data_IF_027295776236
#
_entry.id   IF_027295776236
#
_cell.length_a   1.000
_cell.length_b   1.000
_cell.length_c   1.000
_cell.angle_alpha   90.00
_cell.angle_beta   90.00
_cell.angle_gamma   90.00
#
_symmetry.space_group_name_H-M   'P 1'
#
loop_
_entity.id
_entity.type
_entity.pdbx_description
1 polymer ?
#
# COMPACT_ATOMS: atom_id res chain seq x y z
N UNK A 1 -8.57 -4.17 -5.37
CA UNK A 1 -8.10 -3.79 -6.43
C UNK A 1 -7.64 -4.76 -7.89
N UNK A 2 -7.79 -4.25 -8.65
CA UNK A 2 -7.45 -5.43 -9.87
C UNK A 2 -5.72 -5.00 -10.07
N UNK A 3 -5.41 -6.19 -10.33
CA UNK A 3 -3.54 -6.12 -10.72
C UNK A 3 -3.63 -5.48 -11.92
N UNK A 4 -2.43 -4.51 -12.30
CA UNK A 4 -2.32 -3.91 -13.50
C UNK A 4 -0.42 -3.97 -13.48
N UNK A 5 -0.57 -4.57 -15.00
CA UNK A 5 0.65 -4.41 -15.26
C UNK A 5 1.64 -3.51 -16.04
N UNK A 6 2.27 -3.18 -16.13
CA UNK A 6 2.84 -2.24 -17.45
C UNK A 6 3.44 -3.30 -18.93
N UNK A 7 3.27 -2.69 -19.71
CA UNK A 7 3.59 -3.21 -21.04
C UNK A 7 5.15 -2.95 -20.92
N UNK A 8 5.40 -4.08 -21.97
CA UNK A 8 7.00 -4.39 -22.11
C UNK A 8 7.63 -4.48 -20.91
N UNK A 9 7.07 -4.89 -19.59
CA UNK A 9 7.94 -5.12 -18.37
C UNK A 9 7.77 -6.68 -17.71
N UNK A 10 8.76 -7.14 -17.04
CA UNK A 10 8.92 -8.14 -16.69
C UNK A 10 8.13 -8.18 -15.04
N UNK A 11 6.60 -8.85 -14.72
CA UNK A 11 6.19 -8.47 -13.53
C UNK A 11 5.39 -10.09 -12.84
N UNK A 12 5.44 -9.58 -11.73
CA UNK A 12 4.81 -11.15 -10.94
C UNK A 12 3.26 -10.83 -10.32
N UNK A 13 2.54 -11.55 -11.05
CA UNK A 13 1.37 -12.21 -10.98
C UNK A 13 1.04 -12.78 -9.70
N UNK A 14 1.10 -12.08 -8.81
CA UNK A 14 0.13 -13.20 -7.11
C UNK A 14 -1.43 -12.90 -6.94
N UNK A 15 -1.30 -13.73 -6.05
CA UNK A 15 -3.06 -14.29 -5.36
C UNK A 15 -2.77 -14.95 -4.12
N UNK A 16 -3.77 -14.78 -3.59
CA UNK A 16 -4.13 -15.81 -2.61
C UNK A 16 -5.15 -16.76 -2.84
N UNK A 17 -5.53 -17.81 -2.68
CA UNK A 17 -6.73 -18.81 -2.55
C UNK A 17 -7.55 -18.68 -0.88
N UNK A 18 -9.01 -19.18 -0.97
CA UNK A 18 -9.35 -19.31 0.21
C UNK A 18 -10.42 -19.65 0.32
N UNK A 19 -10.68 -20.95 1.12
CA UNK A 19 -11.84 -21.84 1.58
C UNK A 19 -11.71 -21.13 3.29
N UNK A 20 -13.92 -21.06 3.27
CA UNK A 20 -14.53 -20.61 4.43
C UNK A 20 -13.37 -19.22 4.93
N UNK A 21 -13.15 -18.60 4.49
CA UNK A 21 -12.43 -17.64 4.68
C UNK A 21 -11.38 -16.86 5.32
N UNK A 22 -10.54 -18.31 4.93
CA UNK A 22 -9.17 -18.27 5.20
C UNK A 22 -8.28 -18.97 4.18
N UNK A 23 -7.19 -18.22 4.01
CA UNK A 23 -5.96 -18.68 3.52
C UNK A 23 -6.08 -19.23 3.44
N UNK A 24 -5.50 -20.67 2.60
CA UNK A 24 -5.01 -21.40 2.43
C UNK A 24 -3.75 -21.90 1.51
N UNK A 25 -3.08 -22.57 2.26
CA UNK A 25 -1.49 -23.52 1.11
C UNK A 25 -2.30 -24.25 0.00
N UNK A 26 -2.13 -24.35 -1.15
CA UNK A 26 -2.76 -25.42 -1.78
C UNK A 26 -1.26 -26.50 -2.09
N UNK A 27 -1.74 -27.92 -2.06
CA UNK A 27 -0.34 -28.78 -2.69
C UNK A 27 0.11 -28.30 -4.22
N UNK A 28 -0.31 -28.06 -4.50
CA UNK A 28 -0.14 -27.73 -5.97
C UNK A 28 -0.73 -26.21 -6.71
N UNK A 29 -0.59 -25.58 -7.21
CA UNK A 29 -1.53 -24.35 -8.40
C UNK A 29 -0.68 -24.40 -9.47
N UNK A 30 -1.58 -24.32 -10.44
CA UNK A 30 -1.63 -23.92 -11.89
C UNK A 30 -2.13 -22.63 -12.75
N UNK A 31 -1.33 -21.82 -13.45
CA UNK A 31 -1.93 -20.61 -14.34
C UNK A 31 -2.27 -21.10 -15.59
N UNK A 32 -3.54 -20.50 -15.84
CA UNK A 32 -4.15 -20.38 -17.52
C UNK A 32 -4.31 -18.86 -17.54
N UNK A 33 -3.89 -18.78 -18.86
CA UNK A 33 -4.10 -16.69 -19.41
C UNK A 33 -4.65 -16.83 -20.69
N UNK A 34 -5.91 -16.32 -21.15
CA UNK A 34 -6.32 -16.03 -22.00
C UNK A 34 -6.04 -14.62 -22.19
N UNK A 35 -5.86 -13.62 -23.64
CA UNK A 35 -6.05 -13.09 -24.31
C UNK A 35 -7.94 -12.14 -24.26
N UNK A 36 -7.51 -11.17 -23.96
CA UNK A 36 -8.84 -10.38 -23.85
C UNK A 36 -9.67 -10.68 -24.93
N UNK A 37 -10.85 -10.77 -24.83
CA UNK A 37 -11.99 -11.06 -25.76
C UNK A 37 -11.59 -12.35 -26.42
N UNK A 38 -10.69 -13.61 -26.06
CA UNK A 38 -10.34 -14.57 -27.03
C UNK A 38 -9.97 -15.71 -26.30
N UNK A 39 -10.63 -17.34 -26.59
CA UNK A 39 -10.12 -18.13 -26.18
C UNK A 39 -8.79 -18.99 -26.38
N UNK A 40 -7.48 -18.27 -27.08
CA UNK A 40 -6.66 -18.39 -27.01
C UNK A 40 -5.67 -18.20 -25.73
N UNK A 41 -4.99 -19.37 -25.18
CA UNK A 41 -3.95 -19.31 -24.40
C UNK A 41 -3.07 -18.78 -24.61
N UNK A 42 -2.08 -18.04 -23.75
CA UNK A 42 -0.81 -17.60 -24.28
C UNK A 42 -0.01 -18.12 -23.09
N UNK A 43 -0.93 -18.28 -21.92
CA UNK A 43 -0.11 -19.56 -20.74
C UNK A 43 -0.95 -20.76 -20.27
N UNK A 44 -0.69 -21.89 -20.40
CA UNK A 44 -1.41 -22.94 -20.55
C UNK A 44 -0.53 -23.98 -19.48
N UNK A 45 -1.51 -23.44 -17.83
CA UNK A 45 -1.20 -24.83 -17.18
C UNK A 45 0.27 -24.57 -16.59
N UNK A 46 0.99 -23.28 -16.73
CA UNK A 46 2.19 -23.00 -15.94
C UNK A 46 2.01 -22.92 -14.46
N UNK A 47 2.81 -24.26 -14.08
CA UNK A 47 3.25 -24.22 -12.60
C UNK A 47 3.68 -22.86 -11.80
N UNK A 48 2.55 -22.52 -10.45
CA UNK A 48 2.96 -21.33 -9.92
C UNK A 48 4.33 -22.16 -8.12
N UNK A 49 4.90 -20.74 -8.18
CA UNK A 49 5.43 -20.23 -6.82
C UNK A 49 4.08 -20.26 -5.63
N UNK A 50 4.44 -21.41 -4.37
CA UNK A 50 3.61 -21.04 -3.71
C UNK A 50 4.58 -20.89 -2.19
N UNK A 51 4.17 -19.84 -1.98
CA UNK A 51 5.22 -19.19 -0.72
C UNK A 51 4.57 -20.32 0.80
N UNK A 52 4.93 -19.85 1.73
CA UNK A 52 4.96 -20.65 2.97
C UNK A 52 3.57 -20.10 3.81
N UNK A 53 3.07 -18.73 3.34
CA UNK A 53 1.86 -18.73 3.99
C UNK A 53 0.74 -18.52 2.74
N UNK A 54 0.65 -18.94 1.58
CA UNK A 54 0.20 -19.69 0.53
C UNK A 54 -0.02 -18.94 -0.28
N UNK A 55 0.89 -17.27 -0.24
CA UNK A 55 0.63 -16.72 -1.51
C UNK A 55 1.69 -17.38 -2.67
N UNK A 56 0.17 -17.40 -3.92
CA UNK A 56 0.60 -17.92 -5.35
C UNK A 56 1.37 -16.62 -5.98
N UNK A 57 2.42 -17.39 -6.92
CA UNK A 57 2.88 -16.38 -7.46
C UNK A 57 3.40 -16.92 -8.76
N UNK A 58 3.20 -16.06 -9.82
CA UNK A 58 4.01 -16.59 -11.33
C UNK A 58 4.65 -15.48 -12.09
N UNK A 59 5.98 -15.09 -12.52
CA UNK A 59 6.54 -14.53 -13.39
C UNK A 59 6.23 -14.17 -14.75
N UNK A 60 5.74 -12.79 -14.56
CA UNK A 60 5.30 -12.60 -16.15
C UNK A 60 6.19 -12.38 -17.08
N UNK A 61 6.96 -13.08 -18.34
CA UNK A 61 7.85 -12.08 -18.87
C UNK A 61 7.62 -10.85 -19.87
N UNK A 62 8.32 -10.14 -20.23
CA UNK A 62 7.88 -8.99 -21.89
C UNK A 62 7.06 -9.54 -22.57
N UNK A 63 7.77 -10.90 -22.87
CA UNK A 63 6.45 -11.11 -24.14
C UNK A 63 4.94 -11.97 -23.54
N UNK A 64 5.03 -11.62 -22.15
CA UNK A 64 3.53 -12.18 -21.68
C UNK A 64 2.70 -10.85 -21.28
N UNK A 65 3.43 -9.50 -21.57
CA UNK A 65 3.31 -8.01 -21.43
C UNK A 65 3.23 -7.29 -22.58
N UNK A 66 3.57 -7.47 -23.73
CA UNK A 66 3.57 -6.92 -24.79
C UNK A 66 2.41 -6.13 -25.91
N UNK A 67 1.04 -6.53 -25.00
CA UNK A 67 0.37 -5.50 -25.66
C UNK A 67 -0.48 -5.31 -24.71
N UNK A 68 -0.60 -3.88 -24.66
CA UNK A 68 -1.57 -3.43 -23.19
C UNK A 68 -3.15 -3.56 -23.91
N UNK A 69 -3.83 -4.10 -23.05
CA UNK A 69 -5.59 -4.47 -22.89
C UNK A 69 -5.88 -4.69 -21.72
N UNK A 70 -6.80 -4.47 -21.96
CA UNK A 70 -7.76 -4.84 -20.50
C UNK A 70 -8.77 -6.03 -20.74
N UNK A 71 -8.76 -6.63 -19.53
CA UNK A 71 -9.49 -7.83 -19.14
C UNK A 71 -8.90 -9.45 -19.49
N UNK A 72 -7.12 -9.32 -19.42
CA UNK A 72 -6.76 -10.85 -19.87
C UNK A 72 -7.39 -11.39 -18.50
N UNK A 73 -7.94 -12.17 -18.98
CA UNK A 73 -8.50 -14.05 -17.99
C UNK A 73 -7.47 -14.39 -16.92
N UNK A 74 -7.10 -15.01 -16.13
CA UNK A 74 -6.60 -15.68 -15.62
C UNK A 74 -6.94 -16.49 -14.68
N UNK A 75 -7.01 -18.36 -15.33
CA UNK A 75 -7.87 -18.78 -14.58
C UNK A 75 -6.26 -19.94 -13.67
N UNK A 76 -6.48 -20.20 -12.60
CA UNK A 76 -5.47 -20.22 -11.55
C UNK A 76 -6.29 -21.92 -11.14
N UNK A 77 -5.91 -23.28 -11.64
CA UNK A 77 -5.79 -24.31 -10.73
C UNK A 77 -5.50 -24.52 -9.78
N UNK A 78 -5.94 -25.03 -8.19
CA UNK A 78 -5.33 -25.25 -7.35
C UNK A 78 -5.53 -26.51 -6.79
N UNK A 79 -4.85 -27.12 -6.01
CA UNK A 79 -4.89 -28.79 -5.08
C UNK A 79 -5.68 -28.36 -3.65
N UNK A 80 -6.45 -28.61 -2.89
CA UNK A 80 -5.93 -28.50 -1.63
C UNK A 80 -7.22 -29.44 -0.89
N UNK A 81 -6.70 -30.13 0.05
CA UNK A 81 -7.28 -31.29 0.77
C UNK A 81 -7.50 -32.72 -1.11
N UNK A 82 -6.52 -32.75 -1.65
CA UNK A 82 -6.70 -34.07 -2.70
C UNK A 82 -8.09 -33.84 -3.52
N UNK A 83 -8.49 -32.07 -3.78
CA UNK A 83 -9.43 -31.92 -4.45
C UNK A 83 -9.10 -30.73 -5.16
N UNK A 84 -9.54 -30.14 -6.74
CA UNK A 84 -9.05 -29.43 -7.84
C UNK A 84 -9.84 -28.59 -7.84
N UNK A 85 -9.56 -27.55 -7.32
CA UNK A 85 -10.71 -25.96 -7.37
C UNK A 85 -9.68 -25.39 -8.36
N UNK A 86 -10.80 -24.32 -9.08
CA UNK A 86 -10.37 -23.52 -10.38
C UNK A 86 -10.67 -21.81 -9.60
N UNK A 87 -10.35 -20.94 -9.70
CA UNK A 87 -10.64 -19.50 -9.87
C UNK A 87 -10.39 -18.91 -10.98
N UNK A 88 -11.13 -17.47 -11.28
CA UNK A 88 -11.04 -16.57 -12.43
C UNK A 88 -10.51 -15.33 -12.06
N UNK A 89 -9.63 -14.93 -12.45
CA UNK A 89 -9.07 -13.88 -12.05
C UNK A 89 -9.32 -12.89 -13.40
N UNK A 90 -9.37 -11.57 -13.01
CA UNK A 90 -8.73 -10.44 -14.62
C UNK A 90 -7.61 -9.44 -14.09
N UNK A 91 -6.86 -9.20 -14.95
CA UNK A 91 -5.93 -8.53 -14.93
C UNK A 91 -6.03 -7.55 -16.24
N UNK A 92 -4.77 -6.21 -15.85
CA UNK A 92 -4.93 -5.36 -17.00
C UNK A 92 -3.49 -5.33 -17.17
N UNK A 93 -3.09 -5.41 -18.61
CA UNK A 93 -1.41 -4.61 -19.38
C UNK A 93 -1.89 -3.38 -19.62
N UNK A 94 -1.29 -2.32 -19.40
CA UNK A 94 -1.58 -0.94 -19.19
C UNK A 94 -0.21 -0.11 -19.55
N UNK A 95 -0.40 1.27 -20.36
CA UNK A 95 1.01 2.02 -20.67
C UNK A 95 1.46 2.81 -19.75
N UNK A 96 0.71 2.80 -18.76
CA UNK A 96 1.05 3.57 -17.49
C UNK A 96 -0.16 3.05 -16.12
N UNK A 97 0.65 3.41 -15.14
CA UNK A 97 -0.07 3.37 -14.14
C UNK A 97 -0.26 4.39 -13.10
N UNK A 98 -1.69 4.66 -12.92
CA UNK A 98 -1.85 5.92 -11.98
C UNK A 98 -1.06 5.64 -10.12
N UNK A 99 0.08 6.78 -10.15
CA UNK A 99 0.68 6.38 -8.57
C UNK A 99 0.21 7.41 -7.83
N UNK A 100 0.80 7.18 -6.40
CA UNK A 100 0.56 8.15 -5.56
C UNK A 100 1.30 9.23 -5.33
N UNK A 101 0.95 10.40 -4.60
CA UNK A 101 1.20 11.87 -5.25
C UNK A 101 1.11 12.96 -3.94
N UNK A 102 1.23 11.66 -2.63
CA UNK A 102 1.18 12.70 -1.71
C UNK A 102 1.89 12.09 -0.41
N UNK A 103 2.61 12.48 0.40
CA UNK A 103 3.42 12.24 1.26
C UNK A 103 2.96 12.61 2.93
N UNK A 104 3.43 11.97 4.00
CA UNK A 104 3.21 12.27 5.73
C UNK A 104 2.75 13.51 5.31
N UNK A 105 3.73 15.04 5.00
CA UNK A 105 3.58 16.17 5.13
C UNK A 105 2.17 16.71 4.88
N UNK A 106 1.62 16.16 3.54
CA UNK A 106 0.53 16.06 3.07
C UNK A 106 -0.81 16.33 4.11
N UNK A 107 -0.62 14.92 4.82
CA UNK A 107 -1.33 15.14 5.75
C UNK A 107 -1.43 15.96 7.39
N UNK A 108 0.22 15.98 7.67
CA UNK A 108 0.16 16.45 8.95
C UNK A 108 -0.06 17.85 8.18
N UNK A 109 0.22 18.57 7.17
CA UNK A 109 -0.33 19.93 6.82
C UNK A 109 -1.82 20.09 7.00
N UNK A 110 -2.65 19.03 6.69
CA UNK A 110 -3.96 18.74 6.20
C UNK A 110 -4.23 18.99 8.30
N UNK A 111 -3.54 18.31 8.80
CA UNK A 111 -4.51 17.89 10.09
C UNK A 111 -3.00 17.71 11.09
N UNK A 112 -3.21 19.78 11.67
CA UNK A 112 -1.51 19.85 12.12
C UNK A 112 -1.83 19.54 13.65
N UNK A 113 -2.68 18.52 14.28
CA UNK A 113 -3.09 18.22 15.35
C UNK A 113 -2.58 16.71 15.59
N UNK A 114 -2.25 16.29 14.49
CA UNK A 114 -1.64 15.03 14.45
C UNK A 114 0.11 15.26 14.73
N UNK A 115 0.67 16.37 14.85
CA UNK A 115 1.80 16.97 15.76
C UNK A 115 2.53 16.65 17.31
N UNK A 116 1.03 16.69 17.87
CA UNK A 116 0.91 16.81 19.01
C UNK A 116 0.32 15.50 19.69
N UNK A 117 -0.52 14.74 18.85
CA UNK A 117 -1.10 13.14 19.20
C UNK A 117 -0.27 11.89 18.37
N UNK A 118 1.29 12.04 18.36
CA UNK A 118 2.14 10.38 18.50
C UNK A 118 2.67 10.68 17.29
N UNK A 119 2.83 11.63 16.43
CA UNK A 119 3.17 11.54 14.89
C UNK A 119 4.60 11.90 15.12
N UNK A 120 5.25 12.47 16.01
CA UNK A 120 6.24 12.90 16.63
C UNK A 120 6.70 12.71 18.08
N UNK A 121 7.70 11.93 18.12
CA UNK A 121 8.26 11.38 19.68
C UNK A 121 9.51 11.66 20.52
N UNK A 122 9.80 12.67 21.19
CA UNK A 122 10.85 12.69 21.45
C UNK A 122 11.35 12.04 22.45
N UNK A 123 12.71 11.75 23.06
CA UNK A 123 13.46 10.89 23.96
C UNK A 123 14.49 10.85 23.85
N UNK A 124 15.39 9.89 24.98
CA UNK A 124 16.63 9.77 24.99
C UNK A 124 17.16 8.39 25.10
N UNK A 125 17.44 7.84 23.98
CA UNK A 125 18.21 6.12 23.85
C UNK A 125 18.38 5.78 25.10
N UNK A 126 17.82 4.90 26.00
CA UNK A 126 18.76 4.28 26.91
C UNK A 126 19.73 3.25 26.72
N UNK A 127 19.43 2.85 25.61
CA UNK A 127 20.80 2.28 24.82
C UNK A 127 20.79 1.92 23.12
N UNK A 128 21.45 1.40 22.53
CA UNK A 128 21.62 0.99 21.29
C UNK A 128 22.86 0.28 20.36
N UNK A 129 22.90 1.11 19.09
CA UNK A 129 23.82 0.46 18.34
C UNK A 129 24.21 1.26 17.02
N UNK A 130 24.91 1.48 15.99
CA UNK A 130 24.59 2.56 15.34
C UNK A 130 23.55 2.26 14.18
N UNK A 131 23.16 0.97 14.51
CA UNK A 131 21.44 0.72 13.70
C UNK A 131 20.20 0.76 14.57
N UNK A 132 20.81 0.60 15.42
CA UNK A 132 19.44 0.33 16.89
C UNK A 132 19.26 1.14 17.94
N UNK A 133 18.03 1.86 17.86
CA UNK A 133 17.47 3.07 19.19
C UNK A 133 17.01 2.16 20.31
N UNK A 134 17.30 1.90 21.41
CA UNK A 134 16.26 1.45 22.31
C UNK A 134 16.03 2.58 23.64
N UNK A 135 14.73 2.44 23.71
CA UNK A 135 14.06 3.32 24.45
C UNK A 135 12.74 2.35 25.25
N UNK A 136 12.89 2.21 26.68
CA UNK A 136 11.78 1.42 27.27
C UNK A 136 10.56 2.38 27.00
N UNK A 137 10.40 3.73 27.21
CA UNK A 137 9.37 4.75 27.10
C UNK A 137 8.57 4.30 25.64
N UNK A 138 9.19 3.78 24.43
CA UNK A 138 8.72 3.26 23.52
C UNK A 138 8.05 2.04 23.72
N UNK A 139 7.83 1.12 24.29
CA UNK A 139 6.94 -0.12 24.49
C UNK A 139 5.57 0.44 24.79
N UNK A 140 5.12 1.46 25.03
CA UNK A 140 3.45 1.96 25.01
C UNK A 140 3.26 1.89 23.73
N UNK A 141 4.02 2.38 22.71
CA UNK A 141 3.69 1.75 20.85
C UNK A 141 3.20 0.20 20.19
N UNK A 142 2.29 -0.10 19.55
CA UNK A 142 2.59 -1.14 19.26
C UNK A 142 3.51 -1.54 18.32
N UNK A 143 3.81 -2.99 17.70
CA UNK A 143 5.12 -3.29 16.62
C UNK A 143 4.46 -2.74 15.75
N UNK A 144 5.40 -2.43 14.54
CA UNK A 144 5.86 -1.43 13.42
C UNK A 144 4.85 0.06 13.36
N UNK A 145 4.44 0.28 14.66
CA UNK A 145 3.98 1.87 15.06
C UNK A 145 4.96 2.97 13.95
N UNK A 146 6.18 2.73 14.28
CA UNK A 146 7.22 3.49 13.78
C UNK A 146 8.01 3.33 12.09
N UNK A 147 7.69 2.22 11.87
CA UNK A 147 7.99 1.27 10.53
C UNK A 147 8.28 2.70 9.50
N UNK A 148 8.77 2.57 8.61
CA UNK A 148 8.87 3.65 7.51
C UNK A 148 8.96 4.99 7.64
N UNK A 149 9.26 5.56 9.21
CA UNK A 149 9.16 7.00 9.51
C UNK A 149 10.82 7.17 9.77
N UNK A 150 10.71 8.30 9.95
CA UNK A 150 12.46 8.95 10.24
C UNK A 150 12.31 8.72 11.78
N UNK A 151 13.90 8.68 11.94
CA UNK A 151 14.74 8.80 13.16
C UNK A 151 16.15 9.76 12.91
N UNK A 152 15.68 10.96 13.88
CA UNK A 152 16.40 11.75 14.14
C UNK A 152 17.05 12.05 15.00
N UNK A 153 18.83 11.75 15.07
CA UNK A 153 19.57 12.11 16.45
C UNK A 153 19.84 13.05 16.20
N UNK A 154 19.52 14.11 17.60
CA UNK A 154 19.64 15.54 17.56
C UNK A 154 21.22 15.94 18.11
N UNK A 155 21.74 14.25 18.88
CA UNK A 155 23.18 14.51 18.98
C UNK A 155 24.01 14.60 18.27
N UNK A 156 23.87 13.82 17.15
CA UNK A 156 24.56 13.87 15.74
C UNK A 156 24.12 14.38 14.62
N UNK A 157 22.96 15.61 14.29
CA UNK A 157 22.34 15.96 13.29
C UNK A 157 21.98 15.47 11.98
N UNK A 158 21.51 13.65 12.33
CA UNK A 158 22.01 12.73 11.21
C UNK A 158 20.64 12.17 11.63
N UNK A 159 19.76 12.26 10.23
CA UNK A 159 18.39 11.27 10.11
C UNK A 159 18.44 10.02 9.37
N UNK A 160 17.76 8.98 9.47
CA UNK A 160 17.88 7.37 8.75
C UNK A 160 16.24 7.24 8.93
N UNK A 161 15.88 6.75 7.94
CA UNK A 161 14.45 6.27 7.58
C UNK A 161 14.35 4.62 8.85
N UNK A 162 13.63 4.69 9.38
CA UNK A 162 12.89 2.96 10.34
C UNK A 162 12.79 2.51 9.19
N UNK A 163 13.43 1.09 9.60
CA UNK A 163 13.01 -0.06 8.61
C UNK A 163 12.64 -0.64 9.68
N UNK A 164 12.39 -1.05 10.74
CA UNK A 164 11.63 -2.00 11.41
C UNK A 164 11.29 -1.29 13.30
N UNK A 165 10.12 -1.56 13.98
CA UNK A 165 10.40 -0.66 14.90
C UNK A 165 8.88 -2.63 15.59
N UNK A 166 10.30 -2.84 17.10
CA UNK A 166 9.48 -3.85 18.19
C UNK A 166 9.00 -3.30 19.16
N UNK A 167 7.98 -2.65 18.94
CA UNK A 167 6.98 -1.91 20.78
C UNK A 167 7.36 -3.37 21.71
N UNK A 168 7.31 -4.12 21.66
CA UNK A 168 7.64 -5.16 23.34
C UNK A 168 8.99 -4.89 23.63
N UNK A 169 9.93 -4.64 22.89
CA UNK A 169 11.05 -4.23 23.60
C UNK A 169 11.47 -2.58 23.90
N UNK A 170 10.66 -1.80 22.57
CA UNK A 170 10.87 -0.81 22.49
C UNK A 170 12.20 -0.07 21.78
N UNK A 171 12.37 -1.08 20.94
CA UNK A 171 13.27 -0.98 19.80
C UNK A 171 13.06 -0.59 17.99
N UNK A 172 13.92 0.63 17.83
CA UNK A 172 13.46 0.37 16.38
C UNK A 172 14.84 0.41 15.47
N UNK A 173 15.07 0.14 14.77
CA UNK A 173 15.92 -0.11 13.62
C UNK A 173 15.87 0.62 12.63
N UNK A 174 17.40 0.93 12.04
CA UNK A 174 17.54 2.26 11.27
C UNK A 174 18.55 1.97 10.53
N UNK A 175 19.17 2.41 9.07
CA UNK A 175 20.19 2.38 8.53
C UNK A 175 20.87 2.55 9.32
N UNK A 176 22.46 2.56 9.56
CA UNK A 176 23.42 3.40 10.17
C UNK A 176 24.16 4.55 10.35
N UNK A 177 23.80 4.81 11.61
CA UNK A 177 24.74 6.07 12.12
C UNK A 177 25.84 6.07 11.98
N UNK A 178 26.92 7.27 11.86
CA UNK A 178 28.01 7.80 12.23
C UNK A 178 28.67 6.96 13.44
N UNK A 179 27.76 6.15 13.99
CA UNK A 179 28.19 5.91 15.65
C UNK A 179 27.57 5.36 16.09
N UNK A 180 27.46 4.86 17.43
CA UNK A 180 26.89 3.89 18.52
C UNK A 180 25.67 5.34 18.94
N UNK A 181 24.27 5.27 18.91
CA UNK A 181 23.50 6.39 19.42
C UNK A 181 22.91 6.01 20.71
N UNK A 182 23.80 5.05 21.48
CA UNK A 182 23.21 4.93 23.24
C UNK A 182 23.22 6.04 23.70
N UNK A 183 22.04 6.26 24.15
CA UNK A 183 22.32 7.85 25.21
C UNK A 183 21.86 9.26 24.41
N UNK A 184 21.77 9.17 23.01
CA UNK A 184 21.13 10.29 22.05
C UNK A 184 20.04 10.38 22.31
N UNK A 185 19.98 12.07 22.05
CA UNK A 185 18.84 12.38 22.19
C UNK A 185 18.06 12.15 20.54
N UNK A 186 17.21 12.18 20.79
CA UNK A 186 16.21 11.61 19.07
C UNK A 186 14.79 12.46 18.92
N UNK A 187 14.42 12.49 17.95
CA UNK A 187 12.92 12.07 17.60
C UNK A 187 12.37 11.35 16.18
N UNK A 188 11.22 10.57 16.87
CA UNK A 188 11.01 9.31 15.94
C UNK A 188 9.53 10.56 15.00
N UNK A 189 9.32 10.30 14.36
CA UNK A 189 8.14 11.00 13.04
C UNK A 189 7.72 8.78 12.48
N UNK A 190 6.37 8.99 13.00
CA UNK A 190 5.72 7.71 12.09
C UNK A 190 5.66 8.27 10.64
N UNK A 191 5.16 6.96 9.84
CA UNK A 191 4.87 7.06 8.58
C UNK A 191 3.39 6.89 8.81
N UNK A 192 2.74 7.58 7.74
CA UNK A 192 1.00 7.32 7.08
C UNK A 192 0.81 6.35 5.77
N UNK A 193 1.81 5.52 5.79
CA UNK A 193 2.30 4.53 4.28
C UNK A 193 1.00 3.95 4.00
N UNK A 194 0.58 3.13 5.42
CA UNK A 194 -0.66 2.21 4.92
C UNK A 194 -2.16 2.98 4.76
N UNK A 195 -2.14 4.32 5.49
CA UNK A 195 -3.18 5.29 5.59
C UNK A 195 -3.03 5.85 3.82
N UNK A 196 -2.28 6.07 3.63
CA UNK A 196 -2.11 6.65 1.88
C UNK A 196 -2.42 5.54 1.05
N UNK A 197 -2.11 4.09 1.43
CA UNK A 197 -2.05 3.15 0.67
C UNK A 197 -3.52 2.54 0.79
N UNK A 198 -4.25 2.92 1.64
CA UNK A 198 -5.86 2.50 1.54
C UNK A 198 -6.70 3.50 0.96
N UNK A 199 -6.65 4.85 0.92
CA UNK A 199 -7.12 6.14 0.50
C UNK A 199 -6.80 5.57 -0.98
N UNK A 200 -5.50 5.50 -1.28
CA UNK A 200 -5.27 5.32 -2.58
C UNK A 200 -5.87 3.82 -3.88
N UNK A 201 -6.90 2.95 -2.68
CA UNK A 201 -7.31 1.69 -3.24
C UNK A 201 -8.41 2.35 -3.33
N UNK A 202 -9.19 3.15 -2.24
CA UNK A 202 -10.38 3.59 -2.27
C UNK A 202 -10.62 4.22 -3.52
N UNK A 203 -9.63 5.43 -4.06
CA UNK A 203 -9.79 6.37 -5.05
C UNK A 203 -9.83 5.40 -6.27
N UNK A 204 -9.01 4.79 -6.34
CA UNK A 204 -9.11 3.15 -7.62
C UNK A 204 -10.50 2.77 -7.45
N UNK A 205 -10.95 2.12 -6.43
CA UNK A 205 -12.31 1.40 -6.32
C UNK A 205 -13.40 2.36 -6.45
N UNK A 206 -13.44 3.95 -6.62
CA UNK A 206 -14.58 4.80 -6.79
C UNK A 206 -14.33 5.06 -8.64
N UNK A 207 -12.98 5.38 -8.43
CA UNK A 207 -12.87 5.29 -10.54
C UNK A 207 -13.25 3.79 -11.06
N UNK A 208 -13.18 2.96 -10.31
CA UNK A 208 -13.57 1.60 -11.28
C UNK A 208 -15.40 1.52 -10.79
N UNK A 209 -15.79 1.95 -9.88
CA UNK A 209 -17.75 1.90 -9.52
C UNK A 209 -18.14 2.94 -10.67
N UNK A 210 -17.21 4.51 -10.68
CA UNK A 210 -17.65 5.10 -11.62
C UNK A 210 -17.82 5.09 -13.36
N UNK A 211 -17.16 3.57 -13.89
CA UNK A 211 -16.96 3.43 -14.62
C UNK A 211 -16.30 3.58 -15.51
N UNK A 212 -14.57 4.25 -14.63
CA UNK A 212 -13.22 4.98 -14.80
C UNK A 212 -12.49 3.88 -14.73
N UNK A 213 -11.21 4.04 -15.31
CA UNK A 213 -9.97 3.53 -15.40
C UNK A 213 -8.82 3.81 -14.62
N UNK A 214 -8.25 3.91 -13.58
CA UNK A 214 -7.02 4.69 -13.41
C UNK A 214 -5.85 4.71 -14.28
N UNK A 215 -5.97 4.03 -14.93
CA UNK A 215 -4.13 3.87 -15.97
C UNK A 215 -4.50 4.79 -16.83
N UNK A 216 -6.58 4.83 -17.18
CA UNK A 216 -6.48 6.30 -18.69
C UNK A 216 -6.31 7.82 -17.71
N UNK A 217 -5.92 7.69 -16.62
CA UNK A 217 -5.67 9.33 -15.88
C UNK A 217 -4.18 10.32 -16.12
N UNK A 218 -4.52 10.68 -16.78
CA UNK A 218 -3.51 11.34 -17.31
C UNK A 218 -2.19 11.94 -16.26
N UNK A 219 -3.29 12.98 -15.38
CA UNK A 219 -2.29 13.26 -14.62
C UNK A 219 -2.65 13.13 -12.78
N UNK A 220 -1.96 12.59 -12.51
CA UNK A 220 -2.07 12.29 -11.01
C UNK A 220 -2.44 13.34 -9.82
N UNK A 221 -2.03 14.33 -10.73
CA UNK A 221 -2.48 15.31 -9.47
C UNK A 221 -3.52 16.27 -9.79
N UNK A 222 -4.40 15.91 -10.59
CA UNK A 222 -5.83 16.05 -10.38
C UNK A 222 -6.36 15.22 -9.01
N UNK A 223 -6.15 13.89 -8.36
CA UNK A 223 -6.74 13.25 -7.80
C UNK A 223 -5.98 13.90 -6.49
N UNK A 224 -5.27 14.76 -6.32
CA UNK A 224 -4.41 14.95 -5.20
C UNK A 224 -4.78 15.21 -3.42
N UNK A 225 -5.37 16.12 -4.17
CA UNK A 225 -6.40 16.92 -2.91
C UNK A 225 -7.57 15.96 -2.45
N UNK A 226 -8.13 14.92 -3.11
CA UNK A 226 -8.99 14.03 -2.83
C UNK A 226 -8.52 12.22 -1.86
N UNK A 227 -6.82 12.23 -2.85
CA UNK A 227 -5.94 11.29 -1.94
C UNK A 227 -5.63 12.13 -0.40
N UNK A 228 -5.53 13.12 -0.55
CA UNK A 228 -5.09 13.91 1.05
C UNK A 228 -6.27 13.56 1.86
N UNK A 229 -7.20 14.19 1.50
CA UNK A 229 -8.54 13.73 2.45
C UNK A 229 -9.03 12.14 2.67
N UNK A 230 -8.91 11.42 1.61
CA UNK A 230 -9.17 10.19 2.26
C UNK A 230 -8.26 9.48 3.22
N UNK A 231 -6.48 10.00 3.41
CA UNK A 231 -5.47 9.36 4.10
C UNK A 231 -5.75 10.38 5.55
N UNK A 232 -6.16 11.52 5.22
CA UNK A 232 -6.57 11.93 6.90
C UNK A 232 -7.87 11.11 7.37
N UNK A 233 -8.94 10.75 6.36
CA UNK A 233 -10.33 10.17 6.82
C UNK A 233 -9.36 8.58 7.54
N UNK A 234 -8.39 7.50 7.03
CA UNK A 234 -7.96 6.38 7.64
C UNK A 234 -7.32 6.72 8.34
N UNK A 235 -6.45 8.08 8.96
CA UNK A 235 -5.86 8.41 9.67
C UNK A 235 -6.79 8.73 11.27
N UNK A 236 -7.80 9.20 10.70
CA UNK A 236 -8.68 9.33 12.00
C UNK A 236 -9.53 8.78 12.47
N UNK A 237 -10.10 7.52 11.54
CA UNK A 237 -10.82 6.73 11.77
C UNK A 237 -9.56 5.50 12.70
N UNK A 238 -8.53 5.24 12.31
CA UNK A 238 -7.43 4.25 13.18
C UNK A 238 -7.15 4.85 14.92
N UNK A 239 -7.75 6.23 14.66
CA UNK A 239 -7.77 7.67 16.28
C UNK A 239 -8.70 6.80 17.10
N UNK A 240 -9.79 6.58 16.23
CA UNK A 240 -11.41 6.18 16.93
C UNK A 240 -11.65 5.29 18.14
N UNK A 241 -10.06 4.50 18.69
CA UNK A 241 -10.15 3.53 19.56
C UNK A 241 -9.44 4.49 20.45
N UNK A 242 -9.06 5.56 20.16
CA UNK A 242 -7.95 6.34 21.38
C UNK A 242 -9.33 7.25 22.73
N UNK A 243 -8.57 7.94 23.88
CA UNK A 243 -9.68 8.93 24.41
C UNK A 243 -10.43 9.45 24.26
N UNK A 244 -10.07 9.93 22.48
CA UNK A 244 -11.07 11.10 22.20
C UNK A 244 -11.71 10.67 20.96
N UNK A 245 -12.69 9.23 20.94
CA UNK A 245 -12.87 8.60 20.06
C UNK A 245 -13.56 9.32 18.93
N UNK A 246 -14.84 10.02 20.42
CA UNK A 246 -15.98 10.88 19.86
C UNK A 246 -15.38 12.16 18.25
N UNK A 247 -14.23 12.95 18.82
CA UNK A 247 -14.11 13.70 18.23
C UNK A 247 -13.46 13.25 16.82
N UNK A 248 -12.25 12.04 16.87
CA UNK A 248 -11.58 11.57 15.73
C UNK A 248 -12.62 10.73 14.78
N UNK A 249 -13.86 10.16 15.53
CA UNK A 249 -14.72 9.42 14.70
C UNK A 249 -15.95 10.93 13.81
N UNK A 250 -16.22 12.11 14.61
CA UNK A 250 -16.44 13.00 13.45
C UNK A 250 -15.41 13.60 12.77
N UNK A 251 -14.28 14.12 12.51
CA UNK A 251 -12.96 13.94 11.90
C UNK A 251 -13.60 13.02 10.53
N UNK A 252 -12.98 11.48 10.59
CA UNK A 252 -13.13 10.71 9.90
C UNK A 252 -14.33 10.84 9.22
N UNK A 253 -15.66 10.81 9.40
CA UNK A 253 -16.65 11.01 8.73
C UNK A 253 -16.93 12.60 7.52
N UNK A 254 -16.48 13.97 8.48
CA UNK A 254 -16.30 14.99 7.86
C UNK A 254 -15.50 14.76 6.65
N UNK A 255 -14.17 14.42 7.09
CA UNK A 255 -13.02 14.36 5.80
C UNK A 255 -13.46 13.37 4.83
N UNK A 256 -14.14 12.29 5.06
CA UNK A 256 -14.68 11.18 4.56
C UNK A 256 -15.74 12.05 3.30
N UNK A 257 -16.50 12.45 3.98
CA UNK A 257 -17.76 12.98 3.17
C UNK A 257 -17.27 13.93 2.21
N UNK A 258 -16.06 14.88 2.87
CA UNK A 258 -15.54 16.08 1.77
C UNK A 258 -15.11 15.22 0.71
N UNK A 259 -14.23 14.07 0.62
CA UNK A 259 -13.37 13.63 -0.12
C UNK A 259 -14.34 13.35 -1.28
N UNK A 260 -15.46 12.56 -0.97
CA UNK A 260 -16.16 12.22 -1.83
C UNK A 260 -17.10 13.34 -2.59
N UNK A 261 -17.72 14.12 -1.98
CA UNK A 261 -18.02 15.75 -2.73
C UNK A 261 -17.44 15.75 -3.11
N UNK A 262 -15.69 15.78 -3.59
CA UNK A 262 -14.82 16.48 -4.31
C UNK A 262 -14.81 15.51 -5.70
N UNK A 263 -14.68 14.36 -5.18
CA UNK A 263 -14.58 13.57 -6.10
C UNK A 263 -15.54 13.24 -7.23
N UNK A 264 -16.68 13.83 -6.88
CA UNK A 264 -17.50 13.88 -7.79
C UNK A 264 -17.72 14.64 -8.36
N UNK A 265 -17.07 15.86 -7.92
CA UNK A 265 -17.04 17.25 -8.55
C UNK A 265 -15.55 16.96 -9.62
N UNK A 266 -14.61 16.30 -9.77
CA UNK A 266 -13.55 16.48 -10.48
C UNK A 266 -14.11 16.55 -11.68
N UNK A 267 -13.43 16.98 -12.79
CA UNK A 267 -12.86 16.96 -14.15
C UNK A 267 -11.78 16.68 -14.18
N UNK A 268 -11.50 15.67 -14.33
CA UNK A 268 -9.82 14.87 -14.51
C UNK A 268 -9.54 14.78 -16.13
N UNK A 269 -8.23 14.89 -16.07
CA UNK A 269 -7.39 14.65 -17.56
C UNK A 269 -7.57 13.19 -17.73
N UNK A 270 -8.54 12.82 -19.18
CA UNK A 270 -9.11 11.33 -19.13
C UNK A 270 -8.73 11.12 -20.44
N UNK A 271 -7.93 10.11 -20.60
CA UNK A 271 -7.40 9.20 -22.10
C UNK A 271 -8.33 8.14 -22.29
N UNK A 272 -9.38 8.88 -23.10
CA UNK A 272 -10.65 7.75 -23.44
C UNK A 272 -9.91 6.63 -24.98
N UNK A 273 -9.04 7.10 -25.37
CA UNK A 273 -8.35 6.47 -26.46
C UNK A 273 -7.23 5.73 -26.38
N UNK A 274 -6.32 5.32 -24.52
CA UNK A 274 -5.66 4.97 -24.51
C UNK A 274 -4.43 5.45 -25.61
N UNK A 275 -4.12 6.62 -25.59
CA UNK A 275 -3.05 6.34 -26.82
C UNK A 275 -2.15 7.53 -26.31
N UNK A 276 -2.29 8.36 -24.96
CA UNK A 276 -1.51 9.36 -24.17
C UNK A 276 -1.87 10.43 -24.12
N UNK A 277 -2.84 10.98 -24.98
CA UNK A 277 -3.44 12.25 -25.37
C UNK A 277 -4.94 12.53 -24.77
N UNK A 278 -4.95 13.93 -24.98
CA UNK A 278 -6.76 14.24 -24.25
C UNK A 278 -7.41 14.38 -25.61
#
# INVERSE_FOLDING_TARGET
>A
MRQQFLVDTAETFQTYVYENNRKIVPASATLTVYKPGSTDKFINAAAMTIGSDGLLSYSLTITHNDIADENYKAVISYVFNAVTYSITLFYDVVNSKLVKVITDDDIVNELPQLKDNGWRVHGTADSGSATTLIDAELKRYEDDYFTGGLAYSLTRDETREITDFVGSTGTVTTAAFTGVIATDKYILTRSFTKEIQRAFEKIDELLYRSGKRAHLILDPYDLREVHILYAVAEVCKGLTTTGEATFWWQMWKDYESKAYAIFKSLNFKYDTSNDGYI
#
